data_IF_786923597781
#
_entry.id   IF_786923597781
#
_cell.length_a   1.000
_cell.length_b   1.000
_cell.length_c   1.000
_cell.angle_alpha   90.00
_cell.angle_beta   90.00
_cell.angle_gamma   90.00
#
_symmetry.space_group_name_H-M   'P 1'
#
loop_
_entity.id
_entity.type
_entity.pdbx_description
1 polymer ?
#
# COMPACT_ATOMS: atom_id res chain seq x y z
N UNK A 1 -52.07 -14.36 17.60
CA UNK A 1 -51.01 -14.51 17.19
C UNK A 1 -50.46 -12.85 15.69
N UNK A 2 -49.44 -12.39 16.46
CA UNK A 2 -49.09 -11.67 15.94
C UNK A 2 -47.75 -11.47 16.89
N UNK A 3 -46.29 -12.59 15.98
CA UNK A 3 -45.21 -11.74 16.46
C UNK A 3 -44.26 -10.65 15.90
N UNK A 4 -44.11 -9.63 16.50
CA UNK A 4 -43.55 -8.48 16.22
C UNK A 4 -42.15 -9.02 15.99
N UNK A 5 -41.53 -8.43 14.59
CA UNK A 5 -39.96 -8.36 14.00
C UNK A 5 -39.49 -7.33 14.62
N UNK A 6 -38.27 -7.92 15.24
CA UNK A 6 -37.60 -6.47 15.96
C UNK A 6 -36.56 -6.37 14.69
N UNK A 7 -36.89 -5.25 14.43
CA UNK A 7 -35.50 -4.13 13.69
C UNK A 7 -34.35 -4.17 14.56
N UNK A 8 -33.67 -4.81 13.77
CA UNK A 8 -31.89 -4.72 14.53
C UNK A 8 -31.32 -4.32 13.62
N UNK A 9 -31.27 -3.34 12.79
CA UNK A 9 -30.52 -3.19 11.84
C UNK A 9 -30.10 -1.40 11.37
N UNK A 10 -30.05 -0.74 12.42
CA UNK A 10 -29.98 0.95 12.78
C UNK A 10 -28.85 1.68 13.28
N UNK A 11 -28.36 0.81 14.19
CA UNK A 11 -27.12 1.09 15.14
C UNK A 11 -25.64 1.15 14.74
N UNK A 12 -25.32 -0.14 13.77
CA UNK A 12 -24.03 0.05 13.46
C UNK A 12 -23.49 1.15 12.71
N UNK A 13 -24.25 2.03 12.14
CA UNK A 13 -24.15 2.96 10.58
C UNK A 13 -24.07 4.47 11.89
N UNK A 14 -24.71 4.50 12.64
CA UNK A 14 -24.84 5.48 13.24
C UNK A 14 -23.60 5.75 14.77
N UNK A 15 -23.48 5.00 15.14
CA UNK A 15 -22.15 4.91 16.05
C UNK A 15 -20.60 5.23 15.28
N UNK A 16 -20.35 4.44 14.43
CA UNK A 16 -19.33 4.48 13.67
C UNK A 16 -18.93 6.13 13.06
N UNK A 17 -19.97 6.60 12.06
CA UNK A 17 -20.15 8.52 12.00
C UNK A 17 -19.69 8.81 13.32
N UNK A 18 -20.31 9.16 14.47
CA UNK A 18 -20.22 9.92 15.48
C UNK A 18 -18.29 9.37 16.01
N UNK A 19 -18.19 8.40 16.11
CA UNK A 19 -16.90 7.20 16.18
C UNK A 19 -15.54 8.56 15.13
N UNK A 20 -16.10 8.95 14.15
CA UNK A 20 -15.16 8.91 12.88
C UNK A 20 -15.39 10.95 13.56
N UNK A 21 -16.36 11.30 13.73
CA UNK A 21 -16.34 12.83 13.95
C UNK A 21 -15.70 13.14 15.31
N UNK A 22 -15.78 11.98 15.97
CA UNK A 22 -14.89 12.83 17.38
C UNK A 22 -13.37 12.50 17.20
N UNK A 23 -12.81 11.44 16.26
CA UNK A 23 -11.61 11.19 15.99
C UNK A 23 -11.18 12.78 15.71
N UNK A 24 -11.73 13.16 14.20
CA UNK A 24 -11.26 14.24 13.53
C UNK A 24 -11.32 15.56 14.30
N UNK A 25 -12.36 15.74 15.25
CA UNK A 25 -12.56 16.67 16.01
C UNK A 25 -11.80 17.04 17.22
N UNK A 26 -10.84 15.97 17.15
CA UNK A 26 -9.61 15.97 18.43
C UNK A 26 -8.47 17.29 18.45
N UNK A 27 -8.24 17.71 19.28
CA UNK A 27 -7.08 18.80 19.58
C UNK A 27 -5.95 18.73 19.71
N UNK A 28 -5.70 17.34 18.82
CA UNK A 28 -4.44 16.93 18.41
C UNK A 28 -4.72 16.19 17.51
N UNK A 29 -5.19 16.15 16.14
CA UNK A 29 -5.48 14.74 15.37
C UNK A 29 -4.41 14.26 15.02
N UNK A 30 -4.69 12.99 14.47
CA UNK A 30 -3.39 12.21 13.56
C UNK A 30 -3.62 12.50 12.50
N UNK A 31 -4.76 12.58 12.09
CA UNK A 31 -4.94 13.16 10.05
C UNK A 31 -5.50 14.24 10.20
N UNK A 32 -5.51 15.14 9.43
CA UNK A 32 -5.80 16.32 9.30
C UNK A 32 -6.37 16.18 8.03
N UNK A 33 -8.02 16.76 8.03
CA UNK A 33 -8.40 16.29 6.79
C UNK A 33 -9.87 17.64 6.39
N UNK A 34 -8.87 19.04 6.14
CA UNK A 34 -9.48 19.67 6.21
C UNK A 34 -9.15 20.36 4.31
N UNK A 35 -8.12 19.20 4.05
CA UNK A 35 -7.52 19.25 2.41
C UNK A 35 -7.20 18.31 2.25
N UNK A 36 -6.96 17.63 0.90
CA UNK A 36 -5.93 16.90 0.11
C UNK A 36 -4.50 16.98 0.49
N UNK A 37 -4.07 18.22 0.72
CA UNK A 37 -2.60 18.67 0.93
C UNK A 37 -2.39 18.62 2.83
N UNK A 38 -3.72 18.95 2.98
CA UNK A 38 -3.02 18.73 4.62
C UNK A 38 -3.07 17.47 5.39
N UNK A 39 -4.03 16.42 4.80
CA UNK A 39 -4.16 15.26 4.85
C UNK A 39 -2.67 14.40 4.59
N UNK A 40 -2.15 14.75 3.49
CA UNK A 40 -1.03 14.28 2.97
C UNK A 40 0.42 14.82 3.55
N UNK A 41 0.25 15.80 4.30
CA UNK A 41 1.04 16.77 5.28
C UNK A 41 1.18 15.97 6.39
N UNK A 42 0.05 15.43 7.10
CA UNK A 42 -0.69 15.08 8.45
C UNK A 42 0.30 13.19 8.36
N UNK A 43 0.21 12.42 7.42
CA UNK A 43 1.26 11.33 7.40
C UNK A 43 2.82 11.97 7.78
N UNK A 44 3.01 12.67 6.69
CA UNK A 44 4.74 13.54 7.15
C UNK A 44 5.41 14.29 7.46
N UNK A 45 4.66 14.48 8.29
CA UNK A 45 4.90 15.65 9.73
C UNK A 45 6.33 14.87 9.98
N UNK A 46 7.40 15.89 10.35
CA UNK A 46 7.10 17.08 10.51
C UNK A 46 7.54 18.19 8.71
N UNK A 47 7.44 17.36 7.94
CA UNK A 47 7.67 18.06 6.57
C UNK A 47 6.78 18.23 5.89
N UNK A 48 6.54 19.27 5.22
CA UNK A 48 5.57 19.84 4.66
C UNK A 48 5.79 19.21 3.15
N UNK A 49 4.44 19.52 2.50
CA UNK A 49 4.16 18.94 0.87
C UNK A 49 5.41 19.48 -0.01
N UNK A 50 5.85 20.76 0.26
CA UNK A 50 6.81 20.92 -0.67
C UNK A 50 7.85 20.73 -0.45
N UNK A 51 8.58 20.27 0.62
CA UNK A 51 9.49 19.82 0.96
C UNK A 51 9.70 18.20 0.64
N UNK A 52 8.84 17.73 0.69
CA UNK A 52 8.24 16.49 0.46
C UNK A 52 9.17 16.41 -1.34
N UNK A 53 8.27 16.80 -2.12
CA UNK A 53 8.42 16.93 -3.50
C UNK A 53 9.54 17.37 -3.62
N UNK A 54 9.91 17.99 -3.38
CA UNK A 54 11.42 18.63 -3.73
C UNK A 54 11.97 17.73 -2.96
N UNK A 55 12.49 17.00 -2.09
CA UNK A 55 13.63 16.44 -1.64
C UNK A 55 13.73 14.97 -1.55
N UNK A 56 12.23 14.06 -1.87
CA UNK A 56 12.35 12.82 -1.36
C UNK A 56 11.46 12.51 -2.48
N UNK A 57 10.29 12.67 -3.16
CA UNK A 57 9.25 12.43 -4.37
C UNK A 57 10.16 11.98 -5.35
N UNK A 58 10.22 10.33 -5.41
CA UNK A 58 10.87 9.80 -6.56
C UNK A 58 12.47 9.73 -6.77
N UNK A 59 12.83 10.36 -5.47
CA UNK A 59 14.30 10.67 -5.01
C UNK A 59 15.04 9.46 -4.37
N UNK A 60 14.29 10.09 -3.47
CA UNK A 60 15.09 8.87 -1.79
C UNK A 60 14.24 8.43 -0.89
N UNK A 61 14.51 7.26 -0.01
CA UNK A 61 13.41 7.52 1.04
C UNK A 61 13.06 8.28 2.34
N UNK A 62 12.26 8.65 2.74
CA UNK A 62 11.66 9.42 4.17
C UNK A 62 11.68 8.52 5.15
N UNK A 63 12.38 8.42 6.12
CA UNK A 63 12.23 7.61 7.49
C UNK A 63 11.94 9.05 8.16
N UNK A 64 10.75 8.78 9.05
CA UNK A 64 10.10 8.86 10.16
C UNK A 64 9.41 8.34 11.32
N UNK A 65 10.77 8.45 11.80
CA UNK A 65 10.69 7.79 13.30
C UNK A 65 10.15 8.88 14.47
N UNK A 66 8.80 8.57 15.07
CA UNK A 66 7.85 9.41 16.01
C UNK A 66 8.70 9.50 17.62
N UNK A 67 9.67 10.24 17.73
CA UNK A 67 10.20 9.62 18.71
C UNK A 67 9.25 9.67 20.30
N UNK A 68 8.51 11.00 20.30
CA UNK A 68 7.41 10.66 20.91
C UNK A 68 6.14 9.21 21.17
N UNK A 69 5.71 9.13 22.35
CA UNK A 69 5.35 8.88 22.85
C UNK A 69 3.60 9.02 22.60
N UNK A 70 3.21 8.17 21.84
CA UNK A 70 1.85 8.48 21.29
C UNK A 70 0.75 8.61 21.82
N UNK A 71 -0.27 9.71 22.29
CA UNK A 71 -1.03 9.79 22.93
C UNK A 71 -2.12 8.69 23.22
N UNK A 72 -2.95 8.31 24.27
CA UNK A 72 -3.78 6.82 24.07
C UNK A 72 -4.73 7.33 22.90
N UNK A 73 -5.43 8.59 22.62
CA UNK A 73 -6.45 8.84 21.44
C UNK A 73 -5.94 7.83 20.55
N UNK A 74 -4.04 8.84 20.01
CA UNK A 74 -3.64 8.28 18.62
C UNK A 74 -3.32 6.90 18.57
N UNK A 75 -3.05 6.07 19.69
CA UNK A 75 -2.93 4.78 19.25
C UNK A 75 -4.87 3.92 18.98
N UNK A 76 -5.51 4.55 19.92
CA UNK A 76 -6.94 4.07 19.25
C UNK A 76 -7.27 4.48 18.04
N UNK A 77 -6.95 5.48 17.89
CA UNK A 77 -6.94 5.92 15.93
C UNK A 77 -6.29 5.17 15.52
N UNK A 78 -5.09 4.79 15.14
CA UNK A 78 -4.29 3.59 14.71
C UNK A 78 -4.69 2.21 14.39
N UNK A 79 -5.30 2.07 15.46
CA UNK A 79 -5.96 0.68 15.81
C UNK A 79 -7.52 0.63 14.96
N UNK A 80 -7.97 1.97 15.29
CA UNK A 80 -9.48 1.86 13.96
C UNK A 80 -9.23 1.44 12.57
N UNK A 81 -7.99 1.82 11.94
CA UNK A 81 -7.57 2.16 10.78
C UNK A 81 -7.80 0.69 10.34
N UNK A 82 -6.72 -0.41 10.89
CA UNK A 82 -6.72 -1.98 11.09
C UNK A 82 -6.12 -2.36 12.05
N UNK A 83 -6.07 -3.56 12.87
CA UNK A 83 -5.75 -4.00 13.84
C UNK A 83 -5.86 -5.69 13.68
N UNK A 84 -5.20 -6.38 14.66
CA UNK A 84 -5.22 -8.18 14.59
C UNK A 84 -6.73 -8.14 15.22
N UNK A 85 -7.66 -7.31 15.81
CA UNK A 85 -8.93 -7.74 16.39
C UNK A 85 -9.66 -7.51 15.09
N UNK A 86 -9.58 -6.63 13.96
CA UNK A 86 -10.45 -5.90 13.22
C UNK A 86 -10.33 -7.38 12.27
N UNK A 87 -9.13 -8.05 11.75
CA UNK A 87 -8.70 -9.50 11.36
C UNK A 87 -10.01 -10.98 11.65
N UNK A 88 -9.78 -11.07 13.38
CA UNK A 88 -10.67 -11.89 14.30
C UNK A 88 -12.17 -11.77 14.19
N UNK A 89 -12.15 -10.56 13.82
CA UNK A 89 -14.02 -10.27 13.59
C UNK A 89 -14.26 -10.63 12.15
N UNK A 90 -13.32 -10.09 11.26
CA UNK A 90 -13.87 -10.56 10.04
C UNK A 90 -13.98 -11.69 9.48
N UNK A 91 -13.09 -12.52 10.08
CA UNK A 91 -12.92 -14.29 10.34
C UNK A 91 -13.58 -14.84 10.90
N UNK A 92 -14.67 -14.09 11.96
CA UNK A 92 -15.77 -14.70 12.62
C UNK A 92 -16.92 -14.57 11.46
N UNK A 93 -16.86 -13.52 10.96
CA UNK A 93 -18.05 -13.15 10.02
C UNK A 93 -17.68 -13.22 8.81
N UNK A 94 -16.74 -14.42 8.36
CA UNK A 94 -16.81 -14.66 7.03
C UNK A 94 -16.38 -13.79 5.63
N UNK A 95 -15.90 -12.42 5.92
CA UNK A 95 -16.10 -11.81 5.32
C UNK A 95 -14.82 -11.58 3.96
N UNK A 96 -13.75 -12.18 4.23
CA UNK A 96 -12.36 -12.31 3.15
C UNK A 96 -12.40 -13.39 2.70
N UNK A 97 -12.21 -13.29 1.30
CA UNK A 97 -11.68 -14.53 0.61
C UNK A 97 -10.59 -14.74 -0.05
N UNK A 98 -9.87 -15.74 0.11
CA UNK A 98 -8.45 -16.44 0.19
C UNK A 98 -8.27 -16.17 -1.30
N UNK A 99 -7.24 -15.18 -1.86
CA UNK A 99 -6.77 -15.12 -2.98
C UNK A 99 -7.62 -13.12 -3.72
N UNK A 100 -8.75 -13.04 -3.36
CA UNK A 100 -8.75 -12.04 -3.45
C UNK A 100 -9.10 -10.94 -2.28
N UNK A 101 -9.48 -11.15 -1.37
CA UNK A 101 -9.37 -10.21 -0.31
C UNK A 101 -8.16 -10.15 0.36
N UNK A 102 -7.93 -11.72 0.66
CA UNK A 102 -6.33 -11.59 1.21
C UNK A 102 -5.13 -12.97 0.55
N UNK A 103 -3.76 -12.65 1.13
CA UNK A 103 -3.04 -13.86 0.92
C UNK A 103 -2.50 -14.00 2.18
N UNK A 104 -2.03 -15.46 2.68
CA UNK A 104 -1.12 -15.98 3.85
C UNK A 104 0.18 -15.92 3.02
N UNK A 105 1.52 -15.53 3.59
CA UNK A 105 2.72 -15.70 3.08
C UNK A 105 3.38 -16.04 4.31
N UNK A 106 4.96 -16.96 3.86
CA UNK A 106 6.30 -16.38 4.94
C UNK A 106 7.21 -16.70 4.18
N UNK A 107 8.35 -15.85 4.20
CA UNK A 107 9.48 -15.97 3.95
C UNK A 107 10.34 -17.27 4.74
N UNK A 108 11.00 -18.15 3.41
CA UNK A 108 11.56 -19.69 4.07
C UNK A 108 13.36 -19.21 4.33
N UNK A 109 13.57 -18.26 3.98
CA UNK A 109 15.13 -17.56 3.18
C UNK A 109 15.42 -17.71 2.29
N UNK A 110 14.97 -18.39 1.32
CA UNK A 110 15.17 -18.03 0.32
C UNK A 110 13.89 -17.23 -0.41
N UNK A 111 12.74 -17.62 -0.51
CA UNK A 111 11.60 -17.01 -0.68
C UNK A 111 10.32 -17.31 -0.53
N UNK A 112 9.40 -15.96 -1.10
CA UNK A 112 8.06 -16.13 -0.64
C UNK A 112 7.57 -17.09 -0.68
N UNK A 113 6.77 -18.02 0.18
CA UNK A 113 5.93 -18.83 0.15
C UNK A 113 4.38 -18.85 1.09
N UNK A 114 3.91 -18.77 0.05
CA UNK A 114 2.40 -18.19 -0.25
C UNK A 114 1.88 -19.81 0.46
N UNK A 115 0.75 -19.66 1.51
CA UNK A 115 -0.11 -20.65 2.21
C UNK A 115 -1.22 -21.38 1.20
N UNK A 116 -0.83 -22.06 -0.13
CA UNK A 116 -1.47 -22.47 -1.37
C UNK A 116 -2.36 -23.22 -0.95
N UNK A 117 -2.69 -23.66 0.12
CA UNK A 117 -3.58 -24.85 0.53
C UNK A 117 -4.90 -23.94 1.46
N UNK A 118 -5.24 -22.51 1.57
CA UNK A 118 -5.65 -21.86 1.74
C UNK A 118 -6.72 -21.90 0.51
N UNK A 119 -8.16 -22.26 1.06
CA UNK A 119 -9.46 -21.80 -0.35
C UNK A 119 -10.46 -21.26 0.97
N UNK A 120 -11.14 -20.44 -0.49
CA UNK A 120 -12.50 -19.84 0.37
C UNK A 120 -12.51 -18.91 0.74
N UNK A 121 -13.24 -18.70 2.26
CA UNK A 121 -13.35 -17.96 3.30
C UNK A 121 -13.02 -18.21 4.30
N UNK A 122 -11.87 -17.11 4.98
CA UNK A 122 -11.71 -16.81 5.67
C UNK A 122 -12.34 -17.36 7.40
N UNK A 123 -11.71 -18.48 8.07
CA UNK A 123 -12.91 -18.44 9.41
C UNK A 123 -12.09 -18.46 10.31
N UNK A 124 -11.96 -18.51 11.51
CA UNK A 124 -11.47 -18.89 12.49
C UNK A 124 -10.72 -19.54 13.07
N UNK A 125 -10.73 -20.77 12.43
CA UNK A 125 -10.26 -21.78 12.72
C UNK A 125 -8.85 -21.89 11.55
N UNK A 126 -9.10 -21.37 10.23
CA UNK A 126 -7.97 -21.06 9.50
C UNK A 126 -7.10 -19.80 10.09
N UNK A 127 -7.58 -18.94 10.38
CA UNK A 127 -7.00 -17.73 10.51
C UNK A 127 -5.90 -17.77 12.01
N UNK A 128 -6.23 -18.79 13.07
CA UNK A 128 -5.66 -19.55 14.38
C UNK A 128 -4.81 -20.56 13.57
N UNK A 129 -4.83 -21.03 12.26
CA UNK A 129 -3.85 -22.45 11.96
C UNK A 129 -2.65 -20.89 11.09
N UNK A 130 -3.44 -20.82 10.57
CA UNK A 130 -2.15 -19.62 9.58
C UNK A 130 -1.36 -18.96 10.32
N UNK A 131 -2.19 -18.19 11.17
CA UNK A 131 -1.61 -16.80 11.72
C UNK A 131 -0.43 -17.07 13.14
N UNK A 132 -1.02 -18.36 13.61
CA UNK A 132 -0.32 -18.56 15.05
C UNK A 132 0.32 -19.86 14.93
N UNK A 133 -0.50 -20.70 14.27
CA UNK A 133 -0.05 -21.97 14.03
C UNK A 133 1.59 -22.53 12.59
N UNK A 134 1.32 -21.21 12.33
CA UNK A 134 2.22 -21.74 10.33
C UNK A 134 3.02 -20.42 10.80
N UNK A 135 2.99 -19.66 11.59
CA UNK A 135 3.15 -18.25 11.51
C UNK A 135 3.36 -17.65 10.22
N UNK A 136 2.27 -17.25 9.55
CA UNK A 136 2.16 -16.56 8.32
C UNK A 136 1.94 -15.21 8.58
N UNK A 137 2.56 -14.33 7.45
CA UNK A 137 1.87 -13.06 7.20
C UNK A 137 0.79 -12.85 6.69
N UNK A 138 -0.09 -12.29 6.70
CA UNK A 138 -1.67 -11.83 6.27
C UNK A 138 -1.51 -10.63 5.60
N UNK A 139 -1.53 -10.89 4.45
CA UNK A 139 -1.96 -9.44 3.46
C UNK A 139 -2.88 -8.86 3.21
N UNK A 140 -3.34 -7.95 3.54
CA UNK A 140 -5.23 -7.99 3.18
C UNK A 140 -5.16 -6.66 2.35
N UNK A 141 -5.85 -6.95 1.14
CA UNK A 141 -5.66 -6.39 -0.11
C UNK A 141 -7.12 -5.41 0.10
N UNK A 142 -6.90 -4.17 -0.20
CA UNK A 142 -7.51 -2.92 0.02
C UNK A 142 -8.93 -2.74 0.87
N UNK A 143 -7.92 -2.82 2.25
CA UNK A 143 -8.74 -3.05 3.70
C UNK A 143 -9.23 -1.64 3.89
N UNK A 144 -9.75 -0.05 2.97
CA UNK A 144 -10.44 0.91 2.88
C UNK A 144 -12.03 0.74 2.50
N UNK A 145 -12.30 -0.73 1.71
CA UNK A 145 -13.30 -1.49 1.62
C UNK A 145 -14.15 -1.34 3.12
N UNK A 146 -13.40 -1.51 4.15
CA UNK A 146 -13.95 -1.62 5.43
C UNK A 146 -13.39 -1.22 6.81
N UNK A 147 -12.94 0.40 6.48
CA UNK A 147 -12.91 0.84 7.28
C UNK A 147 -12.71 2.72 6.60
N UNK A 148 -13.47 2.96 7.14
CA UNK A 148 -13.91 4.45 6.99
C UNK A 148 -13.18 5.71 7.35
N UNK A 149 -12.27 5.92 8.19
CA UNK A 149 -11.37 6.59 8.41
C UNK A 149 -10.11 6.35 7.45
N UNK A 150 -9.86 5.02 7.12
CA UNK A 150 -9.07 5.18 5.93
C UNK A 150 -8.95 5.12 4.10
N UNK A 151 -11.01 4.93 4.12
CA UNK A 151 -11.38 5.28 2.84
C UNK A 151 -11.30 6.58 3.23
N UNK A 152 -11.60 7.53 3.51
CA UNK A 152 -11.01 8.83 3.71
C UNK A 152 -9.88 9.39 3.36
N UNK A 153 -9.11 8.66 3.78
CA UNK A 153 -7.76 8.93 3.98
C UNK A 153 -7.11 9.14 2.50
N UNK A 154 -7.64 7.24 1.99
CA UNK A 154 -7.02 7.51 0.80
C UNK A 154 -7.56 8.08 -0.54
N UNK A 155 -9.14 8.82 -0.56
CA UNK A 155 -10.17 9.49 -1.31
C UNK A 155 -9.30 10.54 -1.22
N UNK A 156 -8.91 11.40 0.02
CA UNK A 156 -7.93 12.70 0.27
C UNK A 156 -6.68 12.90 -0.81
N UNK A 157 -6.12 11.59 -0.48
CA UNK A 157 -5.10 11.03 -1.38
C UNK A 157 -4.97 11.13 -2.96
N UNK A 158 -6.34 10.29 -3.31
CA UNK A 158 -6.33 10.36 -4.39
C UNK A 158 -6.78 11.70 -5.16
N UNK A 159 -7.45 12.63 -4.57
CA UNK A 159 -7.40 14.18 -5.07
C UNK A 159 -6.21 14.84 -5.16
N UNK A 160 -5.34 14.48 -4.10
CA UNK A 160 -3.77 15.06 -4.09
C UNK A 160 -3.15 14.85 -5.00
N UNK A 161 -2.72 13.48 -5.38
CA UNK A 161 -2.02 12.95 -6.17
C UNK A 161 -2.57 12.56 -7.66
N UNK A 162 -4.12 12.84 -7.91
CA UNK A 162 -4.93 12.86 -9.28
C UNK A 162 -4.65 11.70 -10.01
N UNK A 163 -4.11 10.31 -9.14
CA UNK A 163 -4.55 9.14 -9.36
C UNK A 163 -5.17 8.06 -8.73
N UNK A 164 -5.24 6.87 -8.89
CA UNK A 164 -5.70 6.05 -7.75
C UNK A 164 -5.01 5.79 -6.94
N UNK A 165 -5.41 5.57 -5.63
CA UNK A 165 -4.32 5.47 -4.24
C UNK A 165 -5.05 3.96 -3.90
N UNK A 166 -4.46 2.86 -3.84
CA UNK A 166 -4.54 1.68 -2.94
C UNK A 166 -4.30 1.82 -1.46
N UNK A 167 -4.17 0.63 -0.97
CA UNK A 167 -3.68 -0.33 0.38
C UNK A 167 -3.64 -1.45 0.93
N UNK A 168 -2.52 -2.15 1.05
CA UNK A 168 -2.67 -3.16 1.75
C UNK A 168 -2.37 -3.19 3.45
N UNK A 169 -2.32 -4.06 3.61
CA UNK A 169 -2.28 -4.26 5.31
C UNK A 169 -1.79 -5.34 6.22
N UNK A 170 -0.42 -5.54 6.39
CA UNK A 170 0.39 -6.74 6.83
C UNK A 170 0.41 -6.97 8.13
N UNK A 171 -0.04 -8.08 8.58
CA UNK A 171 -0.57 -8.68 10.23
C UNK A 171 0.81 -9.70 10.37
N UNK A 172 2.08 -9.61 10.66
CA UNK A 172 2.81 -10.13 10.64
C UNK A 172 3.26 -10.89 12.03
N UNK A 173 3.42 -12.17 12.16
CA UNK A 173 3.58 -12.55 13.41
C UNK A 173 5.12 -12.48 14.46
N UNK A 174 5.13 -12.04 15.62
CA UNK A 174 6.47 -12.13 16.31
C UNK A 174 7.76 -13.09 15.52
N UNK A 175 8.98 -12.04 15.57
CA UNK A 175 10.13 -12.93 14.83
C UNK A 175 10.21 -13.66 13.76
N UNK A 176 9.13 -12.84 12.59
CA UNK A 176 8.99 -13.69 11.71
C UNK A 176 8.93 -12.40 10.49
N UNK A 177 9.07 -13.13 9.22
CA UNK A 177 9.55 -12.33 7.31
C UNK A 177 8.86 -12.87 7.31
N UNK A 178 7.19 -12.11 6.25
CA UNK A 178 6.58 -12.65 5.13
C UNK A 178 6.82 -12.91 4.50
N UNK A 179 7.45 -11.93 3.16
CA UNK A 179 8.02 -11.47 2.25
C UNK A 179 9.36 -11.59 1.79
N UNK A 180 9.96 -12.47 0.92
CA UNK A 180 11.52 -12.25 0.74
C UNK A 180 11.86 -10.72 0.25
N UNK A 181 12.81 -9.79 -0.14
CA UNK A 181 13.57 -8.70 0.02
C UNK A 181 12.45 -8.64 -2.32
N UNK A 182 12.06 -7.61 -2.16
CA UNK A 182 11.33 -7.07 -3.72
C UNK A 182 11.93 -5.46 -3.89
N UNK A 183 10.83 -5.31 -5.11
CA UNK A 183 10.67 -3.79 -5.24
C UNK A 183 9.27 -3.82 -6.16
N UNK A 184 8.95 -2.62 -5.44
CA UNK A 184 7.05 -2.64 -6.17
C UNK A 184 7.58 -1.64 -7.94
N UNK A 185 6.39 -1.53 -8.14
CA UNK A 185 5.97 -0.81 -9.69
C UNK A 185 5.24 0.77 -8.74
N UNK A 186 4.96 0.92 -7.42
CA UNK A 186 4.43 1.92 -7.07
C UNK A 186 5.23 2.71 -6.58
N UNK A 187 4.85 3.98 -6.22
CA UNK A 187 4.99 5.54 -4.78
C UNK A 187 4.30 4.37 -3.51
N UNK A 188 5.59 4.26 -2.34
CA UNK A 188 4.98 3.28 -1.41
C UNK A 188 4.96 4.40 -0.32
N UNK A 189 3.94 4.59 0.96
CA UNK A 189 3.83 5.16 1.93
C UNK A 189 3.48 3.86 2.84
N UNK A 190 4.27 3.78 4.11
CA UNK A 190 3.78 2.90 5.13
C UNK A 190 3.53 3.86 6.48
N UNK A 191 3.01 3.02 6.89
CA UNK A 191 2.41 4.04 8.52
C UNK A 191 2.62 2.46 9.27
N UNK A 192 2.78 2.20 10.17
CA UNK A 192 3.10 1.39 11.53
C UNK A 192 1.90 1.60 12.47
N UNK A 193 1.45 0.47 12.84
CA UNK A 193 -0.47 0.39 13.44
C UNK A 193 -0.26 0.02 14.78
N UNK A 194 0.26 -0.98 14.67
CA UNK A 194 0.35 -1.86 16.19
C UNK A 194 2.46 -2.82 15.84
N UNK A 195 2.51 -3.17 17.08
CA UNK A 195 3.71 -4.09 17.53
C UNK A 195 5.04 -3.26 16.60
N UNK A 196 6.04 -3.38 16.02
CA UNK A 196 7.06 -3.29 15.89
C UNK A 196 7.87 -4.20 14.37
N UNK A 197 8.57 -3.34 13.89
CA UNK A 197 9.37 -4.15 12.54
C UNK A 197 10.44 -3.61 11.94
N UNK A 198 11.09 -4.70 11.79
CA UNK A 198 12.67 -4.04 11.46
C UNK A 198 12.57 -4.10 9.89
N UNK A 199 13.19 -2.85 9.10
CA UNK A 199 12.81 -2.46 7.81
C UNK A 199 14.55 -2.38 7.17
N UNK A 200 14.88 -2.69 5.94
CA UNK A 200 15.84 -2.69 5.11
C UNK A 200 15.85 -2.27 4.28
N UNK A 201 15.85 -1.27 3.18
CA UNK A 201 16.02 -0.61 2.36
C UNK A 201 17.56 -0.50 1.69
N UNK A 202 17.32 -1.00 0.48
CA UNK A 202 18.43 -1.02 -0.69
C UNK A 202 18.37 -0.02 -2.03
N UNK A 203 19.46 -0.02 -2.41
CA UNK A 203 19.55 0.70 -3.66
C UNK A 203 18.64 -0.14 -4.82
N UNK A 204 18.13 0.84 -5.75
CA UNK A 204 17.02 0.08 -7.06
C UNK A 204 18.47 -0.51 -7.90
N UNK A 205 17.77 -1.64 -8.88
CA UNK A 205 18.51 -2.15 -9.62
C UNK A 205 18.00 -1.78 -10.64
N UNK A 206 16.70 -1.11 -10.93
CA UNK A 206 15.84 -0.47 -11.88
C UNK A 206 15.35 1.32 -10.90
N UNK A 207 15.92 1.82 -11.41
CA UNK A 207 15.42 3.49 -10.83
C UNK A 207 14.28 3.79 -11.22
N UNK A 208 13.16 3.95 -10.72
CA UNK A 208 11.72 4.24 -10.87
C UNK A 208 11.05 3.22 -11.64
N UNK A 209 11.17 1.78 -11.13
CA UNK A 209 11.04 0.20 -12.12
C UNK A 209 9.57 1.18 -12.24
N UNK A 210 8.61 0.37 -13.23
CA UNK A 210 7.64 0.37 -13.88
C UNK A 210 6.97 -1.04 -13.55
N UNK A 211 7.97 -2.01 -13.31
CA UNK A 211 7.68 -3.02 -12.88
C UNK A 211 8.16 -4.13 -11.79
N UNK A 212 6.98 -4.71 -11.19
CA UNK A 212 7.68 -5.24 -9.73
C UNK A 212 8.71 -6.08 -9.79
N UNK A 213 9.27 -6.71 -8.81
CA UNK A 213 9.87 -7.97 -9.31
C UNK A 213 10.33 -8.22 -7.91
N UNK A 214 9.52 -9.88 -7.25
CA UNK A 214 9.92 -10.59 -6.22
C UNK A 214 10.78 -11.04 -5.76
N UNK A 215 11.21 -11.75 -4.82
CA UNK A 215 11.82 -13.08 -4.93
C UNK A 215 13.74 -12.79 -5.37
N UNK A 216 13.97 -11.48 -4.87
CA UNK A 216 15.10 -11.28 -4.45
C UNK A 216 16.63 -11.96 -3.80
N UNK A 217 17.05 -12.24 -4.06
CA UNK A 217 17.93 -12.81 -3.22
C UNK A 217 18.39 -12.09 -2.30
N UNK A 218 18.75 -12.39 -0.95
CA UNK A 218 19.19 -11.61 0.20
C UNK A 218 20.51 -11.34 0.00
N UNK A 219 21.12 -12.64 -0.62
CA UNK A 219 22.50 -12.35 -0.73
C UNK A 219 23.30 -11.05 -1.38
N UNK A 220 22.90 -11.03 -2.51
CA UNK A 220 22.92 -10.34 -3.54
C UNK A 220 22.70 -9.06 -3.67
N UNK A 221 22.38 -8.34 -2.57
CA UNK A 221 22.25 -6.95 -2.36
C UNK A 221 23.23 -6.16 -1.89
N UNK A 222 24.01 -6.89 -1.16
CA UNK A 222 24.85 -5.93 -0.45
C UNK A 222 24.24 -4.95 1.02
N UNK A 223 24.92 -4.38 1.26
CA UNK A 223 25.06 -3.66 2.43
C UNK A 223 23.32 -2.24 2.37
N UNK A 224 22.61 -2.53 3.15
CA UNK A 224 21.20 -1.32 3.25
C UNK A 224 21.62 -0.30 2.92
N UNK A 225 20.91 0.98 2.45
CA UNK A 225 21.24 1.94 2.44
C UNK A 225 20.53 2.91 3.53
N UNK A 226 19.17 2.30 4.32
CA UNK A 226 18.74 2.40 5.45
C UNK A 226 17.98 1.02 6.28
N UNK A 227 18.26 0.81 7.68
CA UNK A 227 18.25 -0.12 8.62
C UNK A 227 17.74 0.68 9.27
N UNK A 228 16.17 0.31 9.90
CA UNK A 228 15.47 1.09 10.89
C UNK A 228 13.95 -0.12 11.30
N UNK A 229 13.62 0.23 12.57
CA UNK A 229 12.48 -0.50 13.35
C UNK A 229 11.39 0.85 13.35
N UNK A 230 10.47 0.70 12.79
CA UNK A 230 9.23 1.21 12.92
C UNK A 230 8.42 0.58 14.07
N UNK A 231 7.66 1.78 14.80
CA UNK A 231 7.06 1.57 15.69
C UNK A 231 5.56 2.42 15.25
N UNK A 232 4.23 2.03 16.50
CA UNK A 232 3.19 2.57 16.28
C UNK A 232 3.46 3.70 15.99
N UNK A 233 2.59 4.31 14.70
CA UNK A 233 3.20 6.27 14.29
C UNK A 233 4.42 6.52 13.51
N UNK A 234 4.95 5.45 13.51
CA UNK A 234 6.23 5.78 12.59
C UNK A 234 5.53 5.66 11.08
N UNK A 235 6.52 6.77 10.46
CA UNK A 235 6.09 6.52 9.19
C UNK A 235 7.61 6.58 7.89
N UNK A 236 6.98 5.69 6.92
CA UNK A 236 8.13 5.44 5.76
C UNK A 236 7.32 6.05 4.34
N UNK A 237 8.41 6.81 3.76
CA UNK A 237 8.25 6.71 2.40
C UNK A 237 9.14 6.51 1.53
N UNK A 238 9.34 5.35 0.45
CA UNK A 238 10.57 5.29 -0.75
C UNK A 238 9.80 4.99 -1.92
N UNK A 239 10.62 5.75 -3.26
CA UNK A 239 10.18 5.65 -4.55
C UNK A 239 9.97 4.08 -5.03
N UNK A 240 9.22 3.90 -6.13
CA UNK A 240 9.66 2.19 -6.83
C UNK A 240 10.54 2.23 -7.24
N UNK A 241 10.80 1.14 -7.46
CA UNK A 241 12.32 0.07 -7.47
C UNK A 241 13.15 0.09 -6.43
N UNK A 242 12.70 0.70 -5.28
CA UNK A 242 13.43 0.71 -3.87
C UNK A 242 13.71 -0.86 -3.52
N UNK A 243 14.64 -1.60 -3.48
CA UNK A 243 14.41 -2.80 -2.59
C UNK A 243 14.18 -2.72 -1.09
N UNK A 244 13.70 -3.98 -0.28
CA UNK A 244 12.67 -3.54 0.66
C UNK A 244 12.44 -5.27 1.30
N UNK A 245 13.02 -5.31 2.40
CA UNK A 245 12.53 -5.99 3.25
C UNK A 245 12.24 -5.78 4.72
N UNK A 246 10.96 -6.76 5.62
CA UNK A 246 11.16 -6.19 7.01
C UNK A 246 10.53 -7.48 7.90
N UNK A 247 11.08 -7.54 8.87
CA UNK A 247 11.00 -8.81 10.11
C UNK A 247 10.11 -7.94 10.66
N UNK A 248 9.03 -8.59 11.59
CA UNK A 248 8.81 -8.70 12.59
C UNK A 248 9.66 -8.76 13.90
N UNK A 249 9.68 -7.98 14.59
CA UNK A 249 11.13 -7.93 16.44
C UNK A 249 9.92 -9.13 17.08
N UNK A 250 11.33 -9.80 17.68
CA UNK A 250 10.98 -11.10 18.46
C UNK A 250 9.94 -10.17 19.69
N UNK A 251 9.21 -11.06 20.64
CA UNK A 251 8.38 -10.77 21.50
C UNK A 251 7.29 -11.36 21.48
N UNK A 252 6.16 -11.28 22.04
CA UNK A 252 4.74 -11.70 21.93
C UNK A 252 3.65 -10.63 20.82
N UNK A 253 4.38 -9.77 20.14
CA UNK A 253 3.36 -8.53 19.55
C UNK A 253 3.24 -8.89 18.13
N UNK A 254 2.26 -8.67 17.62
CA UNK A 254 2.39 -9.05 16.26
C UNK A 254 2.42 -7.22 15.68
N UNK A 255 2.90 -7.16 14.50
CA UNK A 255 3.63 -6.01 13.85
C UNK A 255 2.35 -6.16 13.08
N UNK A 256 1.49 -5.24 12.78
CA UNK A 256 0.76 -4.51 11.98
C UNK A 256 0.97 -2.90 11.28
N UNK A 257 0.83 -3.10 10.03
CA UNK A 257 1.08 -2.11 9.11
C UNK A 257 0.31 -2.07 7.94
N UNK A 258 -0.16 -0.74 7.65
CA UNK A 258 -0.39 -0.37 6.28
C UNK A 258 0.94 0.15 4.82
N UNK A 259 0.47 -0.25 4.13
CA UNK A 259 1.29 0.40 3.10
C UNK A 259 0.12 1.15 1.73
N UNK A 260 0.35 2.22 1.67
CA UNK A 260 -0.85 2.60 0.86
C UNK A 260 0.15 3.40 -0.39
N UNK A 261 -0.42 3.01 -1.69
CA UNK A 261 0.24 2.70 -3.01
C UNK A 261 -0.33 3.66 -3.82
N UNK A 262 0.49 4.42 -4.82
CA UNK A 262 0.10 5.14 -5.80
C UNK A 262 0.89 5.24 -7.29
N UNK A 263 1.04 5.72 -7.94
CA UNK A 263 1.36 6.30 -9.26
C UNK A 263 2.03 5.25 -10.22
N UNK A 264 1.26 4.20 -10.18
CA UNK A 264 1.22 2.71 -11.04
C UNK A 264 0.97 3.30 -12.57
N UNK A 265 2.17 2.91 -13.02
CA UNK A 265 2.01 3.82 -14.33
C UNK A 265 1.68 5.14 -14.72
N UNK A 266 2.11 6.13 -13.62
CA UNK A 266 1.80 7.34 -13.97
C UNK A 266 3.15 8.33 -14.45
N UNK A 267 3.95 7.69 -15.19
CA UNK A 267 5.01 8.06 -15.90
C UNK A 267 5.11 9.12 -17.10
N UNK A 268 5.87 9.76 -17.48
CA UNK A 268 5.88 10.55 -18.76
C UNK A 268 5.52 10.04 -19.83
N UNK A 269 6.29 8.57 -19.96
CA UNK A 269 5.83 7.51 -21.15
C UNK A 269 4.30 7.25 -20.88
N UNK A 270 3.54 6.86 -20.15
CA UNK A 270 2.76 6.57 -19.49
C UNK A 270 1.46 7.21 -20.11
N UNK A 271 1.70 8.63 -20.23
CA UNK A 271 0.55 10.01 -20.50
C UNK A 271 1.27 10.14 -22.08
N UNK A 272 2.36 10.30 -22.11
CA UNK A 272 2.62 10.16 -23.69
C UNK A 272 2.11 9.26 -24.62
N UNK A 273 2.20 8.28 -24.17
CA UNK A 273 1.55 7.22 -25.27
C UNK A 273 0.10 7.06 -24.75
N UNK A 274 -0.60 7.87 -23.88
CA UNK A 274 -1.73 7.92 -24.15
C UNK A 274 -2.54 9.09 -24.88
N UNK A 275 -1.61 10.44 -24.77
CA UNK A 275 -2.02 11.20 -25.90
C UNK A 275 -1.82 11.25 -26.82
N UNK A 276 -0.55 10.47 -27.20
CA UNK A 276 0.11 9.91 -29.09
C UNK A 276 -1.20 9.38 -29.72
N UNK A 277 -2.00 8.51 -28.96
CA UNK A 277 -2.86 7.73 -30.26
C UNK A 277 -4.14 9.09 -30.67
N UNK A 278 -4.97 9.34 -29.61
CA UNK A 278 -5.65 10.15 -29.83
C UNK A 278 -5.19 11.12 -30.83
N UNK A 279 -4.01 11.77 -30.36
CA UNK A 279 -3.59 13.02 -31.14
C UNK A 279 -3.24 12.64 -32.78
N UNK A 280 -3.07 11.21 -32.90
CA UNK A 280 -2.29 11.08 -34.60
C UNK A 280 -4.14 10.89 -34.74
N UNK A 281 -4.65 10.02 -34.32
CA UNK A 281 -6.26 10.20 -34.93
C UNK A 281 -6.71 11.63 -35.34
N UNK A 282 -6.25 12.22 -34.53
CA UNK A 282 -6.75 13.61 -34.49
C UNK A 282 -6.20 14.66 -36.05
N UNK A 283 -5.01 14.39 -36.39
CA UNK A 283 -4.41 14.89 -37.21
C UNK A 283 -4.77 14.10 -38.34
N UNK A 284 -4.93 12.67 -38.09
CA UNK A 284 -4.95 11.54 -39.49
C UNK A 284 -6.65 12.00 -40.12
N UNK A 285 -7.51 12.92 -39.32
CA UNK A 285 -8.68 12.80 -39.73
C UNK A 285 -9.19 14.85 -40.22
N UNK A 286 -7.77 15.09 -39.86
CA UNK A 286 -7.81 17.16 -40.15
C UNK A 286 -6.96 17.89 -41.30
N UNK A 287 -5.68 16.59 -41.31
CA UNK A 287 -4.68 17.02 -42.41
C UNK A 287 -4.47 15.92 -42.72
N UNK A 288 -4.32 16.37 -43.94
CA UNK A 288 -4.20 15.23 -45.93
C UNK A 288 -2.33 15.01 -45.49
N UNK A 289 -1.50 15.68 -44.71
CA UNK A 289 -0.34 15.34 -44.73
C UNK A 289 0.29 14.01 -43.79
N UNK A 290 -0.79 14.11 -42.91
CA UNK A 290 -0.79 12.91 -42.14
C UNK A 290 -2.29 11.19 -42.49
N UNK A 291 -2.23 11.72 -43.85
CA UNK A 291 -3.23 10.76 -44.50
C UNK A 291 -2.07 9.91 -45.48
N UNK A 292 -1.13 10.80 -45.82
CA UNK A 292 -0.74 9.98 -47.16
C UNK A 292 0.45 9.03 -46.70
N UNK A 293 0.33 7.94 -47.49
CA UNK A 293 1.08 6.44 -47.27
C UNK A 293 2.53 6.81 -47.26
N UNK A 294 3.06 6.42 -46.66
CA UNK A 294 4.54 6.62 -45.88
C UNK A 294 5.43 5.69 -47.59
N UNK A 295 6.50 6.46 -47.85
CA UNK A 295 7.10 5.82 -49.13
C UNK A 295 7.41 4.30 -49.43
N UNK A 296 7.24 3.99 -50.55
CA UNK A 296 6.82 2.42 -51.08
C UNK A 296 8.47 2.00 -50.77
N UNK A 297 8.29 0.72 -50.08
CA UNK A 297 9.40 -0.30 -49.47
C UNK A 297 10.27 0.23 -47.96
N UNK A 298 9.40 1.17 -47.51
CA UNK A 298 10.11 1.87 -45.74
C UNK A 298 9.67 0.45 -45.18
N UNK A 299 8.59 0.01 -45.16
CA UNK A 299 8.68 -1.19 -44.35
C UNK A 299 9.77 -2.42 -44.53
N UNK A 300 10.43 -2.39 -45.59
CA UNK A 300 11.22 -3.64 -46.04
C UNK A 300 12.30 -2.88 -45.19
N UNK A 301 12.91 -1.80 -44.95
CA UNK A 301 14.00 -1.00 -44.48
C UNK A 301 14.38 -1.64 -43.05
N UNK A 302 15.27 -2.18 -42.81
CA UNK A 302 15.85 -3.14 -41.65
C UNK A 302 15.74 -1.89 -40.45
N UNK A 303 15.47 -0.59 -40.55
CA UNK A 303 15.63 0.57 -39.40
C UNK A 303 13.96 0.30 -39.04
N UNK A 304 13.49 -0.36 -39.19
CA UNK A 304 11.76 -0.17 -38.79
C UNK A 304 11.74 -2.10 -38.38
N UNK A 305 12.29 -2.34 -38.09
CA UNK A 305 12.37 -3.94 -37.86
C UNK A 305 13.24 -4.37 -36.43
N UNK A 306 14.46 -3.14 -36.47
CA UNK A 306 15.27 -3.12 -34.92
C UNK A 306 14.01 -2.69 -33.75
N UNK A 307 13.70 -3.63 -33.50
CA UNK A 307 13.15 -3.21 -31.92
C UNK A 307 14.72 -3.33 -30.91
N UNK A 308 14.24 -2.65 -29.88
CA UNK A 308 15.39 -2.53 -29.11
C UNK A 308 14.63 -3.90 -27.82
N UNK A 309 15.45 -4.96 -28.16
CA UNK A 309 15.48 -5.72 -26.80
C UNK A 309 15.87 -5.65 -25.48
#
# INVERSE_FOLDING_TARGET
MKRQAKKNGTDMCSNTNKRLKTLIEAKNPLFDFISPTSSLESLIQPFNSKTFLNDYWEKKPLVNLRHGALTKHQHEVLSSIYSTQVLEEAAKEKRLLFGRDFHACRFDGEKTVDAVHAKGTLTSASLKKLLHGQKCTFQIHQPQRYSDLLWRLLEHLESYFGCLVGSNVYITPPGTQGLAPHYDDVEVFILQLEGSKHWKLYKPQVELARDYVVNLDPESLGNPIEEFTLRPGDFLYFPRGTIHQACADEGNQFSTHITISTYQHQSYGDYLRSVLFSSVEGLASSSVDFRRGIPLGSISNPVFNSSPL
#
